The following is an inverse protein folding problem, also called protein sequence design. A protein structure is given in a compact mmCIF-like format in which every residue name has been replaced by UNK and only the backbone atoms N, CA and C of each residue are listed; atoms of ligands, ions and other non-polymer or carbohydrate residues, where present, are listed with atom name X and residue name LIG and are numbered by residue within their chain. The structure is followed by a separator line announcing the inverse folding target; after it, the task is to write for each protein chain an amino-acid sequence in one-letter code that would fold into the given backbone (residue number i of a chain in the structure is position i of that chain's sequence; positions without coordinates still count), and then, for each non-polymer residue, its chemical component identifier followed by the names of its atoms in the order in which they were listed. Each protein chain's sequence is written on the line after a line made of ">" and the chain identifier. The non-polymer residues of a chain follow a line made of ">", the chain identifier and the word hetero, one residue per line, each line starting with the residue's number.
data_IF_554361048987
#
_entry.id   IF_554361048987
#
_cell.length_a   1.000
_cell.length_b   1.000
_cell.length_c   1.000
_cell.angle_alpha   90.00
_cell.angle_beta   90.00
_cell.angle_gamma   90.00
#
_symmetry.space_group_name_H-M   'P 1'
#
loop_
_entity.id
_entity.type
_entity.pdbx_description
1 polymer ?
#
# COMPACT_ATOMS: atom_id res chain seq x y z
N UNK A 1 27.02 -20.97 35.09
CA UNK A 1 27.15 -20.31 36.89
C UNK A 1 25.42 -19.95 36.81
N UNK A 2 24.79 -20.12 38.08
CA UNK A 2 23.82 -19.70 38.40
C UNK A 2 23.99 -18.12 39.15
N UNK A 3 22.58 -17.46 38.52
CA UNK A 3 22.57 -16.24 39.06
C UNK A 3 21.24 -16.18 40.25
N UNK A 4 20.77 -17.12 40.81
CA UNK A 4 19.78 -16.55 42.18
C UNK A 4 19.90 -14.90 42.54
N UNK A 5 18.76 -14.28 42.59
CA UNK A 5 18.77 -13.53 43.82
C UNK A 5 17.63 -12.29 43.13
N UNK A 6 16.25 -12.33 43.36
CA UNK A 6 15.50 -11.50 44.75
C UNK A 6 14.44 -11.31 44.46
N UNK A 7 13.91 -12.20 45.53
CA UNK A 7 12.29 -11.65 46.40
C UNK A 7 12.66 -10.59 47.16
N UNK A 8 11.75 -9.93 47.20
CA UNK A 8 11.08 -8.98 48.30
C UNK A 8 10.73 -7.90 47.76
N UNK A 9 9.62 -7.45 48.34
CA UNK A 9 8.90 -7.24 49.51
C UNK A 9 7.33 -7.52 49.31
N UNK A 10 6.62 -8.45 49.94
CA UNK A 10 4.83 -8.02 50.95
C UNK A 10 5.07 -7.02 51.27
N UNK A 11 4.35 -5.29 50.93
CA UNK A 11 4.30 -4.50 51.96
C UNK A 11 2.57 -4.85 51.84
N UNK A 12 1.72 -5.29 53.24
CA UNK A 12 0.91 -4.60 54.22
C UNK A 12 0.01 -3.90 53.15
N UNK A 13 -1.13 -4.33 52.94
CA UNK A 13 -2.86 -3.70 53.11
C UNK A 13 -3.57 -3.36 54.53
N UNK A 14 -3.43 -2.40 54.53
CA UNK A 14 -4.23 -1.61 55.65
C UNK A 14 -5.93 -1.19 55.60
N UNK A 15 -6.54 -1.69 55.93
CA UNK A 15 -8.07 -1.66 55.91
C UNK A 15 -8.60 -0.19 56.71
N UNK A 16 -8.44 0.79 55.46
CA UNK A 16 -8.84 1.88 55.66
C UNK A 16 -11.11 1.69 55.71
N UNK A 17 -11.21 2.05 56.24
CA UNK A 17 -12.66 2.14 56.98
C UNK A 17 -13.31 3.08 56.01
N UNK A 18 -14.09 2.57 54.97
CA UNK A 18 -15.26 3.60 54.16
C UNK A 18 -16.22 4.09 55.50
N UNK A 19 -16.45 5.45 55.42
CA UNK A 19 -17.35 5.85 55.64
C UNK A 19 -18.98 6.06 55.45
N UNK A 20 -19.26 5.33 55.64
CA UNK A 20 -20.92 5.07 55.73
C UNK A 20 -21.45 6.96 56.13
N UNK A 21 -21.90 7.34 55.32
CA UNK A 21 -22.04 8.75 54.98
C UNK A 21 -22.87 9.42 53.90
N UNK A 22 -24.19 9.91 53.33
CA UNK A 22 -24.30 10.34 53.31
C UNK A 22 -25.11 9.84 51.22
N UNK A 23 -25.55 9.27 51.32
CA UNK A 23 -26.88 8.63 49.72
C UNK A 23 -27.49 8.86 49.57
N UNK A 24 -28.10 10.04 49.61
CA UNK A 24 -29.55 10.92 49.36
C UNK A 24 -29.87 11.94 48.61
N UNK A 25 -27.89 13.20 48.61
CA UNK A 25 -28.16 14.06 47.90
C UNK A 25 -27.39 14.17 47.05
N UNK A 26 -26.15 13.18 46.41
CA UNK A 26 -25.97 13.33 45.51
C UNK A 26 -25.99 12.23 44.15
N UNK A 27 -27.17 11.62 43.76
CA UNK A 27 -27.69 10.98 42.67
C UNK A 27 -28.23 11.73 41.90
N UNK A 28 -28.81 12.65 42.14
CA UNK A 28 -29.81 13.83 41.32
C UNK A 28 -28.81 14.87 40.38
N UNK A 29 -27.17 14.86 40.92
CA UNK A 29 -26.36 15.50 40.56
C UNK A 29 -25.29 14.83 39.59
N UNK A 30 -24.95 13.58 39.61
CA UNK A 30 -24.20 12.33 39.01
C UNK A 30 -25.36 12.17 37.82
N UNK A 31 -27.56 12.43 37.89
CA UNK A 31 -27.66 12.05 36.50
C UNK A 31 -28.08 13.45 35.76
N UNK A 32 -27.57 14.49 36.24
CA UNK A 32 -27.07 15.55 35.11
C UNK A 32 -25.90 15.08 34.17
N UNK A 33 -25.03 14.97 34.53
CA UNK A 33 -23.59 14.96 34.03
C UNK A 33 -23.43 13.68 33.55
N UNK A 34 -24.33 12.52 33.75
CA UNK A 34 -24.32 11.47 32.64
C UNK A 34 -25.13 11.72 31.21
N UNK A 35 -26.15 12.52 31.19
CA UNK A 35 -27.26 12.73 30.10
C UNK A 35 -26.26 13.91 29.10
N UNK A 36 -25.11 14.60 29.63
CA UNK A 36 -24.25 14.82 28.56
C UNK A 36 -23.12 14.26 27.99
N UNK A 37 -22.26 13.81 28.28
CA UNK A 37 -21.45 12.88 28.03
C UNK A 37 -21.79 11.46 27.26
N UNK A 38 -22.79 10.75 27.77
CA UNK A 38 -23.69 9.90 27.20
C UNK A 38 -23.81 9.76 25.22
N UNK A 39 -24.56 11.20 25.16
CA UNK A 39 -24.38 11.36 23.63
C UNK A 39 -23.36 11.99 23.02
N UNK A 40 -22.46 12.54 24.10
CA UNK A 40 -21.15 12.78 23.19
C UNK A 40 -20.12 11.27 22.84
N UNK A 41 -20.30 10.57 23.94
CA UNK A 41 -19.18 9.30 23.65
C UNK A 41 -20.24 8.57 22.37
N UNK A 42 -21.52 8.43 22.42
CA UNK A 42 -22.72 7.92 21.32
C UNK A 42 -21.89 8.92 20.25
N UNK A 43 -22.24 9.42 20.16
CA UNK A 43 -22.10 10.50 18.77
C UNK A 43 -20.86 10.51 18.15
N UNK A 44 -19.74 10.84 19.15
CA UNK A 44 -18.64 10.46 18.83
C UNK A 44 -18.12 9.00 18.57
N UNK A 45 -18.64 7.90 19.06
CA UNK A 45 -18.06 6.73 18.36
C UNK A 45 -18.99 6.62 17.27
N UNK A 46 -20.32 6.95 16.87
CA UNK A 46 -20.91 7.20 15.61
C UNK A 46 -20.20 8.28 14.55
N UNK A 47 -19.93 9.41 14.67
CA UNK A 47 -18.93 9.85 13.80
C UNK A 47 -17.45 9.12 13.49
N UNK A 48 -17.12 8.30 14.59
CA UNK A 48 -15.30 7.57 14.28
C UNK A 48 -15.74 6.24 13.29
N UNK A 49 -17.32 6.21 13.16
CA UNK A 49 -17.51 4.97 12.23
C UNK A 49 -18.00 5.63 10.56
N UNK A 50 -18.22 6.59 10.65
CA UNK A 50 -18.89 7.88 9.77
C UNK A 50 -17.68 7.19 8.08
N UNK A 51 -17.65 6.50 7.62
CA UNK A 51 -16.56 6.84 6.49
C UNK A 51 -16.29 8.26 6.02
N UNK A 52 -15.23 8.95 6.39
CA UNK A 52 -14.75 9.74 5.87
C UNK A 52 -14.27 9.75 4.42
N UNK A 53 -14.75 9.01 3.32
CA UNK A 53 -14.22 8.69 2.18
C UNK A 53 -15.91 9.05 1.45
N UNK A 54 -15.55 8.93 0.00
CA UNK A 54 -16.64 8.94 -0.65
C UNK A 54 -16.67 8.00 -1.07
N UNK A 55 -18.45 7.27 -0.55
CA UNK A 55 -18.89 6.24 -0.99
C UNK A 55 -18.44 5.45 -1.89
N UNK A 56 -19.05 5.90 -3.31
CA UNK A 56 -17.85 5.62 -4.47
C UNK A 56 -16.51 5.07 -4.25
N UNK A 57 -16.05 5.68 -3.78
CA UNK A 57 -14.63 5.05 -3.66
C UNK A 57 -14.10 3.65 -3.09
N UNK A 58 -14.88 4.09 -2.01
CA UNK A 58 -14.81 3.08 -1.17
C UNK A 58 -15.48 1.74 -1.64
N UNK A 59 -16.41 2.21 -2.59
CA UNK A 59 -16.99 0.53 -3.46
C UNK A 59 -15.97 0.13 -4.64
N UNK A 60 -15.28 1.66 -5.17
CA UNK A 60 -14.71 0.60 -6.12
C UNK A 60 -13.19 0.54 -5.49
N UNK A 61 -12.93 0.71 -4.55
CA UNK A 61 -11.53 0.12 -3.92
C UNK A 61 -12.27 -1.18 -3.31
N UNK A 62 -13.25 -1.89 -3.01
CA UNK A 62 -13.82 -3.14 -2.63
C UNK A 62 -13.75 -3.76 -3.79
N UNK A 63 -14.31 -3.27 -4.79
CA UNK A 63 -14.49 -3.94 -6.18
C UNK A 63 -12.79 -4.60 -6.63
N UNK A 64 -12.01 -3.19 -6.59
CA UNK A 64 -10.80 -3.28 -7.02
C UNK A 64 -9.93 -4.69 -6.40
N UNK A 65 -10.24 -5.08 -4.98
CA UNK A 65 -9.80 -5.93 -4.12
C UNK A 65 -10.67 -7.41 -4.63
N UNK A 66 -11.57 -7.48 -5.07
CA UNK A 66 -12.44 -8.44 -5.13
C UNK A 66 -11.42 -8.97 -6.59
N UNK A 67 -11.83 -8.18 -7.49
CA UNK A 67 -11.33 -8.54 -8.80
C UNK A 67 -9.95 -8.85 -9.44
N UNK A 68 -9.06 -8.39 -8.31
CA UNK A 68 -7.42 -8.79 -8.44
C UNK A 68 -7.02 -9.58 -7.44
N UNK A 69 -8.00 -10.09 -6.34
CA UNK A 69 -7.59 -11.04 -5.58
C UNK A 69 -7.13 -12.39 -5.82
N UNK A 70 -6.07 -13.02 -5.39
CA UNK A 70 -5.54 -14.16 -5.40
C UNK A 70 -7.29 -15.43 -5.49
N UNK A 71 -8.12 -15.09 -4.77
CA UNK A 71 -9.67 -15.65 -5.18
C UNK A 71 -10.24 -15.52 -6.47
N UNK A 72 -10.49 -14.24 -7.10
CA UNK A 72 -10.73 -14.20 -7.83
C UNK A 72 -9.89 -14.47 -9.51
N UNK A 73 -8.48 -14.90 -8.77
CA UNK A 73 -7.71 -15.92 -10.02
C UNK A 73 -8.29 -17.15 -10.29
N UNK A 74 -9.05 -18.14 -8.83
CA UNK A 74 -9.44 -19.47 -9.25
C UNK A 74 -10.96 -19.50 -9.55
N UNK A 75 -11.34 -17.91 -9.91
CA UNK A 75 -13.10 -18.05 -10.44
C UNK A 75 -12.83 -18.80 -12.13
N UNK A 76 -14.23 -19.04 -12.27
CA UNK A 76 -14.29 -19.10 -13.89
C UNK A 76 -13.91 -18.04 -14.34
N UNK A 77 -13.51 -18.63 -16.10
CA UNK A 77 -12.59 -17.15 -16.52
C UNK A 77 -13.91 -16.18 -17.01
N UNK A 78 -15.39 -16.44 -16.84
CA UNK A 78 -16.50 -15.68 -16.96
C UNK A 78 -16.59 -14.84 -16.21
N UNK A 79 -16.84 -15.71 -14.42
CA UNK A 79 -16.88 -14.70 -13.64
C UNK A 79 -16.63 -13.72 -13.44
N UNK A 80 -14.67 -13.83 -13.36
CA UNK A 80 -13.49 -12.82 -13.75
C UNK A 80 -13.53 -12.01 -14.44
N UNK A 81 -14.11 -12.15 -15.52
CA UNK A 81 -14.09 -11.13 -16.67
C UNK A 81 -15.50 -10.01 -16.67
N UNK A 82 -16.28 -10.68 -15.88
CA UNK A 82 -17.67 -9.76 -15.09
C UNK A 82 -17.64 -9.37 -14.20
N UNK A 83 -16.43 -9.62 -12.99
CA UNK A 83 -16.07 -8.63 -12.22
C UNK A 83 -15.06 -7.49 -12.84
N UNK A 84 -14.25 -7.62 -13.70
CA UNK A 84 -13.32 -7.00 -14.49
C UNK A 84 -14.00 -5.99 -15.14
N UNK A 85 -15.36 -6.53 -15.63
CA UNK A 85 -16.33 -5.51 -16.23
C UNK A 85 -17.07 -4.40 -14.80
N UNK A 86 -17.53 -4.73 -14.47
CA UNK A 86 -18.08 -4.02 -13.32
C UNK A 86 -17.51 -3.00 -12.51
N UNK A 87 -16.16 -3.35 -12.19
CA UNK A 87 -15.37 -2.66 -11.76
C UNK A 87 -14.67 -1.41 -12.64
N UNK A 88 -14.40 -1.86 -13.71
CA UNK A 88 -14.52 -0.59 -15.13
C UNK A 88 -15.47 0.10 -15.33
N UNK A 89 -16.75 -0.37 -15.62
CA UNK A 89 -18.14 0.42 -15.43
C UNK A 89 -18.25 1.27 -14.27
N UNK A 90 -17.65 0.94 -12.77
CA UNK A 90 -17.80 1.76 -12.16
C UNK A 90 -16.94 3.41 -12.11
N UNK A 91 -15.44 2.45 -12.36
CA UNK A 91 -14.43 3.39 -12.47
C UNK A 91 -14.71 4.48 -13.37
N UNK A 92 -15.94 4.06 -14.91
CA UNK A 92 -16.27 5.25 -15.65
C UNK A 92 -17.01 6.08 -14.85
N UNK A 93 -18.04 5.61 -13.50
CA UNK A 93 -19.10 6.68 -13.86
C UNK A 93 -17.94 7.73 -12.13
N UNK A 94 -16.58 7.54 -11.89
CA UNK A 94 -15.87 8.08 -10.58
C UNK A 94 -15.36 9.76 -12.08
N UNK A 95 -15.31 10.75 -10.79
CA UNK A 95 -14.38 11.69 -10.98
C UNK A 95 -12.91 11.08 -11.42
N UNK A 96 -12.36 12.00 -12.66
CA UNK A 96 -10.98 11.98 -12.52
C UNK A 96 -9.59 11.40 -11.01
N UNK A 97 -10.48 13.00 -10.33
CA UNK A 97 -9.66 12.59 -8.66
C UNK A 97 -9.83 11.57 -7.88
N UNK A 98 -11.45 11.25 -8.04
CA UNK A 98 -11.69 10.01 -7.17
C UNK A 98 -10.80 8.70 -7.79
N UNK A 99 -10.82 8.58 -8.81
CA UNK A 99 -10.24 7.77 -9.54
C UNK A 99 -8.74 7.47 -9.20
N UNK A 100 -8.44 8.86 -9.19
CA UNK A 100 -7.00 8.81 -8.44
C UNK A 100 -6.71 8.41 -7.31
N UNK A 101 -7.90 8.54 -6.85
CA UNK A 101 -7.67 7.69 -4.77
C UNK A 101 -8.20 6.57 -4.69
N UNK A 102 -8.62 5.81 -5.63
CA UNK A 102 -9.58 4.01 -6.06
C UNK A 102 -7.74 4.26 -6.09
N UNK A 103 -7.15 4.31 -7.17
CA UNK A 103 -5.20 4.02 -7.22
C UNK A 103 -4.85 4.55 -6.37
N UNK A 104 -4.78 5.50 -5.52
CA UNK A 104 -3.94 5.95 -4.54
C UNK A 104 -3.53 4.91 -3.54
N UNK A 105 -2.37 4.10 -3.61
CA UNK A 105 -2.39 3.23 -2.64
C UNK A 105 -1.21 3.71 -1.73
N UNK A 106 -2.31 4.38 -0.97
CA UNK A 106 -1.56 5.09 0.62
C UNK A 106 -0.93 3.81 1.52
N UNK A 107 -1.80 2.67 1.48
CA UNK A 107 -1.25 0.74 2.06
C UNK A 107 0.15 0.70 1.07
N UNK A 108 0.30 1.13 -0.07
CA UNK A 108 1.83 0.74 -0.72
C UNK A 108 2.40 1.82 0.20
N UNK A 109 2.17 2.90 -0.10
CA UNK A 109 2.91 4.02 0.15
C UNK A 109 3.84 3.74 1.87
N UNK A 110 2.61 3.33 2.53
CA UNK A 110 2.79 3.01 3.80
C UNK A 110 4.03 1.97 4.03
N UNK A 111 3.64 0.86 3.48
CA UNK A 111 4.59 -0.32 3.70
C UNK A 111 5.66 -0.36 2.58
N UNK A 112 6.77 0.67 1.87
CA UNK A 112 7.79 1.00 1.19
C UNK A 112 8.26 2.05 2.02
N UNK A 113 7.29 2.64 2.77
CA UNK A 113 8.62 3.70 4.03
C UNK A 113 8.85 3.18 5.30
N UNK A 114 7.51 2.01 5.40
CA UNK A 114 8.36 1.28 6.65
C UNK A 114 9.37 0.12 6.31
N UNK A 115 9.18 -0.25 4.91
CA UNK A 115 10.06 -0.96 4.28
C UNK A 115 11.49 -0.13 4.70
N UNK A 116 11.87 1.22 4.25
CA UNK A 116 12.96 1.66 3.89
C UNK A 116 12.95 2.32 5.37
N UNK A 117 12.24 2.72 6.62
CA UNK A 117 12.50 2.33 7.79
C UNK A 117 13.17 1.90 8.43
N UNK A 118 12.76 0.04 8.26
CA UNK A 118 13.39 -0.97 8.53
C UNK A 118 14.68 -0.94 7.95
N UNK A 119 14.88 -0.66 6.71
CA UNK A 119 16.28 -0.92 6.07
C UNK A 119 17.18 -0.23 6.67
N UNK A 120 17.15 1.36 7.53
CA UNK A 120 18.21 2.31 8.07
C UNK A 120 18.08 2.00 9.74
N UNK A 121 17.08 0.97 10.20
CA UNK A 121 17.08 0.75 11.25
C UNK A 121 17.96 -0.79 11.56
N UNK A 122 18.35 -1.34 10.57
CA UNK A 122 19.38 -2.39 10.80
C UNK A 122 20.82 -2.17 10.49
N UNK A 123 21.82 -3.16 11.35
CA UNK A 123 23.37 -3.07 11.39
C UNK A 123 23.64 -3.04 9.99
N UNK A 124 25.07 -2.19 9.62
CA UNK A 124 25.34 -2.22 8.57
C UNK A 124 25.65 -3.60 7.52
N UNK A 125 25.72 -4.54 7.92
CA UNK A 125 26.39 -5.92 7.63
C UNK A 125 24.61 -6.51 7.01
N UNK A 126 23.73 -6.13 7.80
CA UNK A 126 22.59 -6.17 7.64
C UNK A 126 21.67 -5.96 6.21
N UNK A 127 22.34 -4.72 6.08
CA UNK A 127 21.61 -4.25 5.01
C UNK A 127 22.20 -4.78 4.21
N UNK A 128 23.30 -5.34 3.71
CA UNK A 128 24.39 -5.60 2.43
C UNK A 128 23.51 -6.76 2.15
N UNK A 129 23.03 -7.64 2.69
CA UNK A 129 22.53 -9.09 2.78
C UNK A 129 20.95 -8.54 2.17
N UNK A 130 20.25 -7.65 2.91
CA UNK A 130 19.22 -7.37 2.34
C UNK A 130 19.24 -7.08 0.78
N UNK A 131 20.37 -5.47 0.84
CA UNK A 131 20.17 -5.70 -0.69
C UNK A 131 20.35 -6.74 -1.66
N UNK A 132 21.47 -7.69 -1.21
CA UNK A 132 21.69 -9.02 -1.67
C UNK A 132 20.84 -9.78 -1.92
N UNK A 133 19.24 -10.25 -1.39
CA UNK A 133 18.47 -10.68 -1.83
C UNK A 133 17.58 -9.70 -2.40
N UNK A 134 17.04 -8.83 -2.07
CA UNK A 134 16.41 -7.75 -3.29
C UNK A 134 17.12 -7.98 -4.31
N UNK A 135 18.10 -7.73 -5.27
CA UNK A 135 19.09 -8.13 -5.76
C UNK A 135 18.36 -9.28 -6.56
N UNK A 136 18.45 -10.31 -5.93
CA UNK A 136 18.38 -12.19 -6.27
C UNK A 136 17.03 -11.91 -6.90
N UNK A 137 15.50 -11.21 -6.22
CA UNK A 137 14.81 -11.30 -6.25
C UNK A 137 14.38 -10.33 -7.98
N UNK A 138 14.98 -9.57 -7.90
CA UNK A 138 14.83 -8.64 -9.13
C UNK A 138 15.27 -9.34 -10.77
N UNK A 139 16.21 -10.19 -10.15
CA UNK A 139 17.40 -10.81 -11.28
C UNK A 139 16.39 -12.22 -11.57
N UNK A 140 15.47 -12.88 -10.42
CA UNK A 140 14.85 -13.73 -10.90
C UNK A 140 13.36 -13.61 -11.68
N UNK A 141 12.84 -12.07 -10.96
CA UNK A 141 11.78 -11.36 -11.75
C UNK A 141 12.37 -11.13 -13.28
N UNK A 142 13.47 -10.42 -13.55
CA UNK A 142 13.44 -10.02 -14.93
C UNK A 142 13.96 -11.26 -16.02
N UNK A 143 14.34 -12.27 -15.61
CA UNK A 143 14.12 -13.80 -16.42
C UNK A 143 13.04 -14.25 -15.97
N UNK A 144 12.16 -14.35 -15.38
CA UNK A 144 10.96 -14.93 -15.70
C UNK A 144 10.05 -14.23 -16.94
N UNK A 145 9.95 -12.83 -16.74
CA UNK A 145 9.70 -11.28 -17.77
C UNK A 145 10.17 -11.37 -19.04
N UNK A 146 11.53 -11.75 -19.27
CA UNK A 146 12.40 -12.26 -20.41
C UNK A 146 11.88 -13.50 -20.79
N UNK A 147 11.21 -14.53 -20.47
CA UNK A 147 10.83 -16.05 -20.57
C UNK A 147 9.77 -15.25 -20.80
N UNK A 148 8.31 -14.84 -20.31
CA UNK A 148 7.38 -14.64 -20.80
C UNK A 148 7.28 -13.53 -21.71
N UNK A 149 8.04 -12.51 -22.33
CA UNK A 149 8.32 -12.38 -23.22
C UNK A 149 8.42 -12.75 -24.40
N UNK A 150 9.95 -13.62 -24.42
CA UNK A 150 10.25 -14.75 -25.51
C UNK A 150 8.71 -15.71 -25.90
N UNK A 151 7.66 -16.17 -25.27
CA UNK A 151 7.42 -16.83 -25.39
C UNK A 151 5.68 -16.41 -25.88
N UNK A 152 5.34 -15.07 -25.34
CA UNK A 152 4.70 -14.43 -26.02
C UNK A 152 4.55 -13.86 -27.20
N UNK A 153 6.13 -13.97 -28.06
CA UNK A 153 6.92 -13.28 -29.12
C UNK A 153 6.61 -14.64 -30.24
N UNK A 154 6.48 -15.63 -29.44
CA UNK A 154 6.70 -16.92 -30.40
C UNK A 154 4.71 -17.45 -30.74
N UNK A 155 4.27 -17.18 -29.53
CA UNK A 155 2.55 -17.66 -29.78
C UNK A 155 2.14 -15.96 -30.82
N UNK A 156 2.63 -14.81 -30.68
CA UNK A 156 2.55 -14.21 -32.00
C UNK A 156 2.28 -14.05 -33.15
N UNK A 157 4.20 -14.74 -33.48
CA UNK A 157 4.08 -15.19 -34.50
C UNK A 157 3.29 -16.30 -35.32
N UNK A 158 3.38 -17.12 -34.66
CA UNK A 158 2.29 -18.09 -34.77
C UNK A 158 1.28 -18.06 -35.12
N UNK A 159 0.99 -16.84 -34.29
CA UNK A 159 -0.77 -15.99 -34.60
C UNK A 159 -1.14 -15.22 -36.04
N UNK A 160 0.51 -14.72 -36.35
CA UNK A 160 0.21 -13.59 -37.72
C UNK A 160 -0.07 -14.74 -38.90
N UNK A 161 0.27 -16.09 -38.89
CA UNK A 161 0.14 -16.85 -40.16
C UNK A 161 -1.35 -17.21 -40.33
N UNK A 162 -2.28 -17.05 -39.62
CA UNK A 162 -4.06 -16.81 -39.86
C UNK A 162 -4.03 -15.25 -40.56
N UNK A 163 -4.30 -15.44 -41.98
CA UNK A 163 -4.71 -14.93 -42.42
C UNK A 163 -6.05 -13.96 -42.58
N UNK A 164 -7.00 -14.09 -41.43
CA UNK A 164 -7.65 -12.80 -41.26
C UNK A 164 -7.28 -11.61 -40.57
N UNK A 165 -6.37 -11.62 -40.88
CA UNK A 165 -5.25 -9.75 -40.50
C UNK A 165 -6.36 -8.65 -40.56
N UNK A 166 -7.17 -8.93 -39.46
CA UNK A 166 -7.48 -7.96 -38.74
C UNK A 166 -7.58 -7.86 -36.93
N UNK A 167 -6.93 -8.16 -36.38
CA UNK A 167 -6.44 -8.13 -35.42
C UNK A 167 -5.26 -7.36 -34.82
N UNK A 168 -5.78 -6.30 -33.95
CA UNK A 168 -5.06 -5.77 -32.58
C UNK A 168 -3.89 -4.47 -32.85
N UNK A 169 -3.45 -4.09 -34.14
CA UNK A 169 -2.29 -3.30 -34.02
C UNK A 169 -3.21 -1.26 -33.27
N UNK A 170 -4.50 -1.66 -33.33
CA UNK A 170 -5.06 -0.32 -32.42
C UNK A 170 -4.93 -0.42 -31.19
N UNK A 171 -4.50 -0.93 -30.26
CA UNK A 171 -4.41 -0.67 -28.90
C UNK A 171 -3.21 -0.04 -28.33
N UNK A 172 -1.88 0.34 -29.79
CA UNK A 172 -0.54 0.80 -29.09
C UNK A 172 -0.15 2.01 -29.06
N UNK A 173 -1.15 2.78 -30.74
CA UNK A 173 -0.81 3.87 -30.93
C UNK A 173 -1.53 5.08 -30.47
N UNK A 174 -2.68 4.90 -29.97
CA UNK A 174 -4.09 6.41 -29.87
C UNK A 174 -3.75 6.38 -28.68
N UNK A 175 -2.67 5.88 -27.24
CA UNK A 175 -2.57 6.66 -26.00
C UNK A 175 -2.12 7.87 -26.18
N UNK A 176 -2.83 9.39 -26.35
CA UNK A 176 -2.03 10.10 -26.69
C UNK A 176 -0.65 10.60 -25.40
N UNK A 177 0.54 10.67 -25.99
CA UNK A 177 1.67 10.77 -25.44
C UNK A 177 1.92 12.07 -24.80
N UNK A 178 1.44 11.81 -23.50
CA UNK A 178 1.56 12.83 -22.13
C UNK A 178 2.47 13.55 -22.54
N UNK A 179 1.88 15.12 -22.33
CA UNK A 179 2.31 16.52 -22.66
C UNK A 179 3.41 16.40 -21.79
N UNK A 180 4.48 17.35 -22.43
CA UNK A 180 5.09 18.06 -21.45
C UNK A 180 5.04 18.28 -20.35
N UNK A 181 3.79 19.52 -20.01
CA UNK A 181 3.01 19.67 -18.82
C UNK A 181 2.95 18.54 -17.55
N UNK A 182 1.86 17.18 -18.66
CA UNK A 182 1.32 16.17 -17.71
C UNK A 182 2.76 15.53 -17.17
N UNK A 183 4.09 15.72 -17.43
CA UNK A 183 5.16 14.67 -17.06
C UNK A 183 5.48 15.78 -15.70
N UNK A 184 5.54 16.96 -15.69
CA UNK A 184 5.88 18.10 -14.83
C UNK A 184 4.83 18.25 -13.79
N UNK A 185 3.80 18.15 -14.02
CA UNK A 185 2.74 17.85 -12.61
C UNK A 185 2.65 16.47 -12.35
N UNK A 186 2.68 15.62 -12.98
CA UNK A 186 3.25 14.15 -12.19
C UNK A 186 4.59 14.39 -11.24
N UNK A 187 5.25 15.02 -11.58
CA UNK A 187 6.58 15.07 -10.96
C UNK A 187 6.34 16.30 -9.70
N UNK A 188 5.75 16.92 -9.90
CA UNK A 188 5.48 17.82 -8.68
C UNK A 188 4.01 17.61 -8.03
N UNK A 189 3.57 16.48 -8.17
CA UNK A 189 2.62 15.94 -7.20
C UNK A 189 3.62 14.76 -6.22
N UNK A 190 4.58 14.28 -7.55
CA UNK A 190 4.95 13.45 -6.20
C UNK A 190 6.18 13.63 -5.12
N UNK A 191 6.27 15.20 -5.72
CA UNK A 191 6.96 15.77 -4.41
C UNK A 191 6.19 16.27 -3.13
N UNK A 192 5.17 16.78 -3.76
CA UNK A 192 4.10 17.20 -2.41
C UNK A 192 3.68 16.47 -2.01
N UNK A 193 3.48 14.57 -2.09
CA UNK A 193 3.08 13.77 -1.68
C UNK A 193 4.16 13.15 -0.98
N UNK A 194 5.60 13.22 -0.61
CA UNK A 194 6.55 13.47 0.26
C UNK A 194 7.48 14.29 0.59
N UNK A 195 8.14 13.99 1.80
CA UNK A 195 8.74 14.77 2.91
C UNK A 195 10.36 14.78 1.95
N UNK A 196 11.19 16.12 2.01
CA UNK A 196 12.47 16.11 2.21
C UNK A 196 13.09 14.76 2.65
N UNK A 197 12.86 14.36 3.84
CA UNK A 197 13.35 13.39 4.65
C UNK A 197 13.17 11.78 4.23
N UNK A 198 11.95 11.80 3.57
CA UNK A 198 11.29 10.58 2.79
C UNK A 198 12.36 10.29 1.56
N UNK A 199 12.31 11.45 0.92
CA UNK A 199 13.22 11.70 -0.43
C UNK A 199 14.67 11.76 -0.39
N UNK A 200 15.55 11.99 0.79
CA UNK A 200 16.42 11.51 0.95
C UNK A 200 16.93 9.96 0.86
N UNK A 201 15.87 9.31 2.26
CA UNK A 201 16.21 8.14 2.51
C UNK A 201 15.73 7.00 1.14
N UNK A 202 15.07 7.37 0.23
CA UNK A 202 14.81 6.67 -1.04
C UNK A 202 16.01 6.84 -1.77
N UNK A 203 16.64 8.37 -2.01
CA UNK A 203 17.67 8.18 -3.01
C UNK A 203 19.04 7.69 -2.23
N UNK A 204 18.95 7.63 -1.24
CA UNK A 204 20.22 7.09 -0.20
C UNK A 204 20.17 5.25 -0.33
N UNK A 205 18.93 5.04 -0.51
CA UNK A 205 18.46 3.50 -0.36
C UNK A 205 18.89 2.85 -2.10
N UNK A 206 18.53 3.70 -3.30
CA UNK A 206 18.72 3.56 -4.31
C UNK A 206 19.97 3.34 -4.77
N UNK A 207 20.55 4.64 -4.13
CA UNK A 207 22.23 4.83 -4.54
C UNK A 207 23.03 3.53 -3.98
N UNK A 208 22.96 2.70 -2.69
CA UNK A 208 23.03 1.74 -1.95
C UNK A 208 23.06 0.26 -2.86
N UNK A 209 21.84 0.68 -3.54
CA UNK A 209 21.18 -0.54 -4.49
C UNK A 209 22.13 -0.72 -5.24
N UNK A 210 22.02 0.11 -6.02
CA UNK A 210 22.70 0.15 -7.69
C UNK A 210 24.43 -0.25 -7.08
N UNK A 211 25.07 0.53 -5.65
CA UNK A 211 26.00 0.21 -5.70
C UNK A 211 26.64 -1.39 -5.52
N UNK A 212 25.79 -1.75 -4.88
CA UNK A 212 25.96 -3.41 -4.48
C UNK A 212 25.65 -4.34 -5.81
N UNK A 213 24.56 -3.27 -6.57
CA UNK A 213 23.91 -4.41 -8.10
C UNK A 213 25.74 -4.71 -9.16
N UNK A 214 26.39 -2.75 -8.99
CA UNK A 214 28.00 -3.16 -9.53
C UNK A 214 28.68 -3.99 -9.04
N UNK A 215 29.10 -3.86 -7.68
CA UNK A 215 29.84 -4.97 -7.06
C UNK A 215 29.34 -6.13 -7.20
N UNK A 216 28.60 -6.79 -8.05
CA UNK A 216 27.94 -8.09 -8.46
C UNK A 216 28.25 -8.10 -9.79
N UNK A 217 28.77 -7.07 -10.53
CA UNK A 217 28.41 -7.17 -12.06
C UNK A 217 27.49 -7.02 -12.34
N UNK A 218 26.45 -6.60 -12.21
CA UNK A 218 24.91 -6.73 -12.78
C UNK A 218 24.60 -5.29 -13.29
N UNK A 219 24.57 -4.92 -14.66
CA UNK A 219 24.06 -3.58 -15.17
C UNK A 219 22.77 -3.85 -15.16
N UNK A 220 22.45 -2.44 -14.36
CA UNK A 220 20.94 -2.18 -14.12
C UNK A 220 20.47 -1.52 -15.51
N UNK A 221 19.77 -2.16 -16.48
CA UNK A 221 19.28 -2.17 -17.45
C UNK A 221 18.05 -0.89 -17.43
N UNK A 222 17.96 -0.53 -16.18
CA UNK A 222 16.96 0.57 -15.76
C UNK A 222 17.21 2.26 -16.59
N UNK A 223 18.63 2.58 -16.59
CA UNK A 223 19.23 4.06 -17.15
C UNK A 223 19.51 4.38 -18.95
N UNK A 224 19.08 3.40 -20.25
CA UNK A 224 19.82 2.95 -20.98
C UNK A 224 18.70 3.23 -22.30
N UNK A 225 17.01 3.86 -21.91
CA UNK A 225 16.26 3.99 -22.55
C UNK A 225 15.97 5.74 -23.46
N UNK A 226 16.60 6.19 -22.99
CA UNK A 226 16.45 7.76 -23.62
C UNK A 226 17.83 8.63 -23.54
N UNK A 227 18.71 7.94 -24.52
CA UNK A 227 19.31 9.52 -25.00
C UNK A 227 19.58 8.93 -26.96
#
# INVERSE_FOLDING_TARGET
>A
MSNVNRTNHAAMRSPSKKPEGTSFMKQKRTMLLSIGVAPLLLGGALWAWWPFGDPQVVQARALAKQAFSEEARKLPEEQRRELGKQFRDHMESLTPEQRREVFNNEDRRRRDEERLNAFFLMPPEKRTEYLDNMIDEMQKRRKEWEKRRKERAQNESARKDSKDGRGNDRRRGDRPRRTAEDRVNRRQDRLNDSSAQERAKRTEFFTQLRNRMKERGISSGWGRRGR
#
